data_IF_971739637423
#
_entry.id   IF_971739637423
#
_cell.length_a   1.000
_cell.length_b   1.000
_cell.length_c   1.000
_cell.angle_alpha   90.00
_cell.angle_beta   90.00
_cell.angle_gamma   90.00
#
_symmetry.space_group_name_H-M   'P 1'
#
loop_
_entity.id
_entity.type
_entity.pdbx_description
1 polymer ?
#
# COMPACT_ATOMS: atom_id res chain seq x y z
N UNK A 1 1.68 57.70 -8.76
CA UNK A 1 1.63 57.03 -9.31
C UNK A 1 1.31 56.10 -9.68
N UNK A 2 -0.28 55.69 -9.57
CA UNK A 2 -1.08 54.49 -9.90
C UNK A 2 -0.94 54.40 -10.91
N UNK A 3 -1.07 52.87 -11.43
CA UNK A 3 -1.67 52.28 -12.65
C UNK A 3 -1.86 51.01 -12.51
N UNK A 4 -3.78 50.94 -12.37
CA UNK A 4 -4.73 49.89 -12.68
C UNK A 4 -4.10 49.87 -13.94
N UNK A 5 -4.32 48.77 -14.63
CA UNK A 5 -4.94 48.61 -16.05
C UNK A 5 -5.32 46.75 -15.73
N UNK A 6 -6.51 46.35 -15.50
CA UNK A 6 -7.16 45.39 -15.86
C UNK A 6 -7.02 45.05 -17.59
N UNK A 7 -6.99 44.03 -18.05
CA UNK A 7 -6.97 43.46 -19.27
C UNK A 7 -7.83 42.19 -19.22
N UNK A 8 -9.61 42.60 -19.39
CA UNK A 8 -10.48 41.97 -19.81
C UNK A 8 -10.32 41.18 -21.48
N UNK A 9 -10.69 40.18 -21.56
CA UNK A 9 -11.57 39.43 -22.90
C UNK A 9 -10.75 39.22 -24.02
N UNK A 10 -11.26 38.18 -24.99
CA UNK A 10 -11.90 37.93 -25.88
C UNK A 10 -12.11 36.21 -26.32
N UNK A 11 -13.20 36.27 -26.57
CA UNK A 11 -13.08 35.27 -27.25
C UNK A 11 -13.07 34.79 -28.75
N UNK A 12 -12.65 33.08 -28.93
CA UNK A 12 -12.67 32.35 -30.31
C UNK A 12 -13.64 31.37 -30.37
N UNK A 13 -15.18 31.64 -30.46
CA UNK A 13 -15.78 30.25 -30.41
C UNK A 13 -16.32 30.12 -32.45
N UNK A 14 -15.52 29.01 -32.42
CA UNK A 14 -15.92 28.92 -34.01
C UNK A 14 -15.73 27.18 -34.38
N UNK A 15 -16.19 26.65 -34.80
CA UNK A 15 -18.01 26.38 -35.63
C UNK A 15 -17.68 24.82 -36.46
N UNK A 16 -18.99 24.80 -36.77
CA UNK A 16 -19.32 23.49 -37.02
C UNK A 16 -19.53 22.06 -37.04
N UNK A 17 -20.77 21.53 -37.13
CA UNK A 17 -21.77 21.01 -37.78
C UNK A 17 -22.17 19.99 -36.80
N UNK A 18 -23.71 20.01 -36.98
CA UNK A 18 -24.75 19.11 -37.85
C UNK A 18 -24.58 18.35 -38.16
N UNK A 19 -24.94 16.74 -37.31
CA UNK A 19 -25.12 16.06 -37.94
C UNK A 19 -26.54 15.30 -37.01
N UNK A 20 -27.78 16.01 -37.60
CA UNK A 20 -29.18 15.24 -37.42
C UNK A 20 -29.86 13.93 -38.14
N UNK A 21 -29.13 13.32 -37.70
CA UNK A 21 -29.57 11.61 -38.47
C UNK A 21 -30.52 11.27 -37.14
N UNK A 22 -31.65 11.80 -37.45
CA UNK A 22 -32.45 10.89 -37.25
C UNK A 22 -32.54 9.81 -38.14
N UNK A 23 -32.41 8.20 -37.40
CA UNK A 23 -32.64 7.17 -38.12
C UNK A 23 -33.63 6.12 -37.67
N UNK A 24 -34.99 6.47 -38.33
CA UNK A 24 -36.24 5.83 -37.95
C UNK A 24 -35.80 3.45 -37.91
N UNK A 25 -36.32 3.83 -36.57
CA UNK A 25 -37.05 2.57 -36.23
C UNK A 25 -36.94 1.95 -37.08
N UNK A 26 -35.68 -0.02 -37.07
CA UNK A 26 -35.92 -1.17 -37.74
C UNK A 26 -35.76 -1.45 -36.39
N UNK A 27 -37.26 -2.49 -36.19
CA UNK A 27 -37.15 -3.94 -34.88
C UNK A 27 -37.06 -4.70 -36.41
N UNK A 28 -35.53 -5.54 -36.04
CA UNK A 28 -35.84 -6.65 -36.61
C UNK A 28 -35.37 -7.77 -35.69
N UNK A 29 -36.14 -8.52 -35.38
CA UNK A 29 -35.93 -9.95 -34.50
C UNK A 29 -35.06 -10.63 -35.35
N UNK A 30 -34.01 -10.69 -34.79
CA UNK A 30 -32.72 -11.93 -35.37
C UNK A 30 -32.18 -11.98 -34.29
N UNK A 31 -31.67 -13.28 -33.09
CA UNK A 31 -30.73 -13.28 -32.95
C UNK A 31 -29.03 -12.85 -32.56
N UNK A 32 -28.69 -12.31 -31.25
CA UNK A 32 -27.54 -12.13 -31.19
C UNK A 32 -26.33 -13.48 -31.19
N UNK A 33 -25.96 -14.23 -32.83
CA UNK A 33 -25.20 -14.82 -33.07
C UNK A 33 -24.17 -14.23 -33.30
N UNK A 34 -23.25 -13.56 -32.33
CA UNK A 34 -21.24 -12.87 -33.01
C UNK A 34 -21.00 -13.45 -31.68
N UNK A 35 -20.37 -14.03 -31.32
CA UNK A 35 -19.35 -14.48 -30.52
C UNK A 35 -18.19 -13.71 -31.28
N UNK A 36 -17.95 -12.76 -29.96
CA UNK A 36 -16.62 -12.02 -29.51
C UNK A 36 -16.66 -12.66 -28.56
N UNK A 37 -16.13 -13.62 -28.28
CA UNK A 37 -14.94 -14.03 -26.93
C UNK A 37 -14.19 -13.10 -26.78
N UNK A 38 -14.42 -11.67 -25.97
CA UNK A 38 -13.50 -10.59 -25.41
C UNK A 38 -13.42 -10.61 -24.14
N UNK A 39 -13.21 -12.25 -24.09
CA UNK A 39 -12.93 -12.76 -22.82
C UNK A 39 -11.17 -12.66 -22.22
N UNK A 40 -10.68 -12.31 -23.13
CA UNK A 40 -9.23 -12.19 -23.57
C UNK A 40 -8.69 -10.78 -22.73
N UNK A 41 -9.29 -9.81 -22.30
CA UNK A 41 -9.28 -8.45 -21.93
C UNK A 41 -8.52 -8.93 -20.43
N UNK A 42 -7.38 -8.96 -20.50
CA UNK A 42 -6.50 -8.99 -19.17
C UNK A 42 -6.57 -10.09 -18.14
N UNK A 43 -6.04 -11.10 -18.02
CA UNK A 43 -5.86 -11.65 -16.74
C UNK A 43 -5.42 -10.78 -15.91
N UNK A 44 -5.72 -10.29 -15.05
CA UNK A 44 -5.37 -9.29 -14.26
C UNK A 44 -4.51 -9.69 -13.28
N UNK A 45 -3.18 -9.96 -12.89
CA UNK A 45 -2.46 -10.50 -12.28
C UNK A 45 -2.50 -9.42 -11.00
N UNK A 46 -3.43 -9.15 -10.32
CA UNK A 46 -3.43 -8.50 -9.30
C UNK A 46 -4.84 -9.09 -8.77
N UNK A 47 -4.92 -8.61 -7.00
CA UNK A 47 -5.67 -8.98 -6.19
C UNK A 47 -6.57 -7.70 -5.52
N UNK A 48 -7.47 -7.11 -5.47
CA UNK A 48 -7.44 -6.66 -4.59
C UNK A 48 -7.54 -7.66 -3.10
N UNK A 49 -7.22 -6.29 -1.82
CA UNK A 49 -7.41 -7.04 -0.58
C UNK A 49 -7.87 -5.95 0.10
N UNK A 50 -8.83 -6.53 0.95
CA UNK A 50 -9.74 -5.75 2.56
C UNK A 50 -8.39 -5.24 3.22
N UNK A 51 -9.15 -4.24 3.70
CA UNK A 51 -7.89 -4.04 4.66
C UNK A 51 -8.29 -4.96 6.34
N UNK A 52 -8.85 -5.66 6.33
CA UNK A 52 -8.33 -7.18 7.08
C UNK A 52 -7.70 -7.91 6.56
N UNK A 53 -8.04 -8.42 5.19
CA UNK A 53 -6.58 -9.29 4.33
C UNK A 53 -5.02 -8.70 5.00
N UNK A 54 -4.74 -7.31 4.96
CA UNK A 54 -4.16 -6.93 4.99
C UNK A 54 -3.47 -7.13 6.40
N UNK A 55 -3.96 -6.57 7.70
CA UNK A 55 -4.12 -6.58 8.76
C UNK A 55 -3.03 -8.09 9.44
N UNK A 56 -4.41 -8.70 8.40
CA UNK A 56 -4.33 -10.12 8.94
C UNK A 56 -2.54 -10.94 8.75
N UNK A 57 -2.27 -10.46 7.62
CA UNK A 57 -0.82 -10.31 6.94
C UNK A 57 0.26 -9.89 7.63
N UNK A 58 -0.09 -8.71 7.95
CA UNK A 58 1.13 -8.08 9.10
C UNK A 58 0.95 -8.90 10.61
N UNK A 59 -0.58 -9.52 11.24
CA UNK A 59 -0.03 -10.01 12.18
C UNK A 59 0.63 -11.30 12.01
N UNK A 60 0.26 -12.18 11.22
CA UNK A 60 0.57 -13.53 10.51
C UNK A 60 2.36 -13.56 10.53
N UNK A 61 2.73 -12.30 9.89
CA UNK A 61 4.27 -12.22 9.87
C UNK A 61 5.27 -11.35 11.30
N UNK A 62 4.07 -10.46 12.12
CA UNK A 62 4.74 -10.00 13.23
C UNK A 62 4.59 -11.53 14.39
N UNK A 63 3.63 -12.27 14.20
CA UNK A 63 4.17 -13.43 15.12
C UNK A 63 4.43 -14.56 14.21
N UNK A 64 4.96 -14.49 13.54
CA UNK A 64 5.99 -15.38 12.50
C UNK A 64 7.84 -14.54 13.24
N UNK A 65 7.70 -13.97 13.21
CA UNK A 65 8.87 -13.15 13.52
C UNK A 65 9.42 -12.93 15.00
N UNK A 66 8.15 -12.78 15.83
CA UNK A 66 8.39 -12.88 17.00
C UNK A 66 8.69 -14.33 17.96
N UNK A 67 7.92 -15.24 16.99
CA UNK A 67 8.10 -16.79 17.64
C UNK A 67 9.64 -16.86 17.12
N UNK A 68 10.16 -16.32 16.24
CA UNK A 68 11.60 -17.07 15.81
C UNK A 68 12.73 -16.31 16.32
N UNK A 69 12.50 -14.87 16.39
CA UNK A 69 13.52 -14.38 17.39
C UNK A 69 13.22 -14.63 18.98
N UNK A 70 12.03 -15.03 19.18
CA UNK A 70 11.74 -14.98 20.82
C UNK A 70 11.68 -13.54 21.69
N UNK A 71 11.09 -12.54 20.76
CA UNK A 71 10.89 -11.29 21.18
C UNK A 71 9.06 -11.22 21.46
N UNK A 72 9.01 -9.51 21.57
CA UNK A 72 7.29 -9.47 21.85
C UNK A 72 7.26 -9.20 20.68
N UNK A 73 5.58 -8.99 20.49
CA UNK A 73 4.91 -8.76 19.30
C UNK A 73 5.13 -7.65 19.12
N UNK A 74 5.35 -6.64 19.75
CA UNK A 74 5.00 -5.14 19.61
C UNK A 74 6.85 -4.68 19.10
N UNK A 75 7.97 -5.94 20.15
CA UNK A 75 9.29 -5.50 19.43
C UNK A 75 9.13 -6.00 17.63
N UNK A 76 8.87 -6.86 17.52
CA UNK A 76 8.71 -7.67 16.22
C UNK A 76 8.22 -6.96 14.75
N UNK A 77 7.10 -5.89 15.38
CA UNK A 77 6.27 -5.42 14.69
C UNK A 77 7.73 -3.97 14.67
N UNK A 78 7.94 -3.28 15.77
CA UNK A 78 8.67 -2.26 15.33
C UNK A 78 10.02 -2.82 14.41
N UNK A 79 10.42 -3.70 14.61
CA UNK A 79 11.80 -4.25 13.66
C UNK A 79 10.94 -4.71 12.14
N UNK A 80 9.84 -5.17 11.90
CA UNK A 80 9.30 -5.09 10.70
C UNK A 80 9.24 -3.52 10.03
N UNK A 81 8.51 -2.72 10.56
CA UNK A 81 8.69 -1.35 10.30
C UNK A 81 10.24 -0.53 9.54
N UNK A 82 11.26 -0.95 10.86
CA UNK A 82 12.46 -0.39 10.45
C UNK A 82 13.49 -0.89 9.26
N UNK A 83 12.88 -2.03 9.02
CA UNK A 83 13.43 -2.95 7.70
C UNK A 83 12.33 -2.64 6.50
N UNK A 84 11.47 -1.76 6.47
CA UNK A 84 10.06 -1.74 5.51
C UNK A 84 9.95 -3.32 5.28
N UNK A 85 9.19 -3.66 6.30
CA UNK A 85 8.74 -5.46 6.05
C UNK A 85 9.30 -6.32 5.43
N UNK A 86 10.94 -6.23 5.42
CA UNK A 86 11.74 -7.42 4.87
C UNK A 86 11.96 -8.10 5.83
N UNK A 87 11.40 -9.32 5.76
CA UNK A 87 11.64 -10.42 6.59
C UNK A 87 12.93 -11.19 6.90
N UNK A 88 13.41 -11.48 5.57
CA UNK A 88 14.55 -11.66 5.00
C UNK A 88 15.83 -10.94 5.73
N UNK A 89 15.76 -9.58 5.60
CA UNK A 89 16.60 -8.20 6.03
C UNK A 89 16.70 -8.32 7.74
N UNK A 90 15.53 -8.66 7.95
CA UNK A 90 15.27 -8.57 9.65
C UNK A 90 16.42 -9.79 10.23
N UNK A 91 15.87 -10.78 9.76
CA UNK A 91 16.50 -12.24 9.85
C UNK A 91 17.41 -12.42 10.09
N UNK A 92 18.44 -11.96 8.57
CA UNK A 92 19.80 -11.77 8.26
C UNK A 92 20.78 -11.04 9.30
N UNK A 93 20.19 -9.78 9.64
CA UNK A 93 21.18 -8.31 10.78
C UNK A 93 20.47 -9.18 12.49
N UNK A 94 19.71 -9.66 12.44
CA UNK A 94 19.29 -9.87 13.79
C UNK A 94 20.11 -11.04 14.04
N UNK A 95 20.49 -12.58 13.28
CA UNK A 95 20.85 -13.59 13.40
C UNK A 95 22.97 -12.99 13.32
N UNK A 96 22.63 -11.51 12.24
CA UNK A 96 24.46 -11.24 12.68
C UNK A 96 24.49 -10.99 13.52
N UNK A 97 24.39 -9.71 14.12
CA UNK A 97 24.40 -8.44 15.52
C UNK A 97 22.87 -8.67 16.19
N UNK A 98 22.45 -9.43 16.72
CA UNK A 98 21.13 -9.07 17.66
C UNK A 98 21.52 -7.98 18.54
N UNK A 99 22.42 -7.81 18.79
CA UNK A 99 22.58 -6.39 20.27
C UNK A 99 22.64 -5.03 19.06
N UNK A 100 23.04 -5.09 18.31
CA UNK A 100 23.03 -3.96 17.64
C UNK A 100 21.62 -3.65 17.03
N UNK A 101 21.27 -4.48 16.21
CA UNK A 101 19.98 -4.80 16.16
C UNK A 101 18.55 -3.72 17.11
N UNK A 102 18.94 -5.10 18.22
CA UNK A 102 18.01 -4.14 19.33
C UNK A 102 18.34 -2.52 20.22
N UNK A 103 19.63 -1.97 19.74
CA UNK A 103 20.04 -1.24 19.80
C UNK A 103 19.25 0.23 18.99
N UNK A 104 19.54 -0.32 17.73
CA UNK A 104 18.66 0.41 16.44
C UNK A 104 17.60 0.61 16.67
N UNK A 105 16.50 -0.41 17.07
CA UNK A 105 15.25 -0.23 17.11
C UNK A 105 14.54 -0.16 18.80
N UNK A 106 15.82 0.54 19.79
CA UNK A 106 15.68 1.16 20.85
C UNK A 106 15.13 -0.49 22.33
N UNK A 107 15.33 -1.14 22.05
CA UNK A 107 14.59 -2.62 22.44
C UNK A 107 15.75 -3.01 23.42
N UNK A 108 16.80 -1.82 23.82
CA UNK A 108 17.57 -1.74 24.70
C UNK A 108 16.74 -2.23 26.20
N UNK A 109 16.86 -3.15 26.57
CA UNK A 109 15.98 -3.79 28.38
C UNK A 109 17.50 -3.13 28.84
N UNK A 110 17.70 -2.81 29.41
CA UNK A 110 18.66 -1.95 30.02
C UNK A 110 18.18 -0.73 31.22
N UNK A 111 16.89 -1.11 31.64
CA UNK A 111 17.11 -1.20 33.06
C UNK A 111 17.31 -1.76 33.36
N UNK A 112 18.84 -1.13 34.06
CA UNK A 112 19.92 -1.66 34.46
C UNK A 112 19.12 -1.18 36.56
N UNK A 113 18.01 -2.08 36.38
CA UNK A 113 18.12 -2.39 37.62
C UNK A 113 18.82 -2.99 38.54
N UNK A 114 20.20 -1.84 38.80
CA UNK A 114 21.02 -2.19 39.84
C UNK A 114 20.28 -2.66 41.09
N UNK A 115 20.16 -4.37 41.54
CA UNK A 115 20.03 -4.53 42.63
C UNK A 115 21.00 -4.02 43.21
N UNK A 116 20.86 -3.18 44.41
CA UNK A 116 21.58 -3.29 45.60
C UNK A 116 22.11 -4.96 45.99
N UNK A 117 22.74 -5.22 46.37
CA UNK A 117 23.27 -6.40 46.71
C UNK A 117 23.16 -5.81 47.98
N UNK A 118 22.27 -6.26 49.20
CA UNK A 118 21.98 -6.32 50.38
C UNK A 118 23.21 -7.31 51.15
N UNK A 119 24.14 -6.81 51.34
CA UNK A 119 25.03 -8.16 52.07
C UNK A 119 25.12 -7.58 52.74
N UNK A 120 24.40 -7.78 54.10
CA UNK A 120 24.78 -7.82 55.41
C UNK A 120 24.22 -9.15 56.16
#
# INVERSE_FOLDING_TARGET
MDHDEEEEEEDEADFYSGGDSDSDHLDLAGEPDFDVSDDARHQQNYSVLGEEDILQRQEDDIIRVSNVLSISKVSAGILLRHYNWNVSKVHDEWFANEEKVRGAVGLLEELLVEFPNDNE
#
